data_IF_690779925627
#
_entry.id   IF_690779925627
#
_cell.length_a   1.000
_cell.length_b   1.000
_cell.length_c   1.000
_cell.angle_alpha   90.00
_cell.angle_beta   90.00
_cell.angle_gamma   90.00
#
_symmetry.space_group_name_H-M   'P 1'
#
loop_
_entity.id
_entity.type
_entity.pdbx_description
1 polymer ?
#
# COMPACT_ATOMS: atom_id res chain seq x y z
N UNK A 1 -4.03 -4.05 -1.50
CA UNK A 1 -3.27 -3.34 -0.89
C UNK A 1 -4.06 -2.48 0.44
N UNK A 2 -5.06 -2.01 0.55
CA UNK A 2 -5.86 -1.87 1.86
C UNK A 2 -6.70 -2.43 2.69
N UNK A 3 -6.95 -3.85 1.81
CA UNK A 3 -7.58 -4.87 2.55
C UNK A 3 -6.28 -5.59 3.46
N UNK A 4 -5.23 -5.22 2.62
CA UNK A 4 -4.41 -6.28 3.72
C UNK A 4 -3.83 -5.45 5.02
N UNK A 5 -3.96 -4.23 4.71
CA UNK A 5 -4.10 -3.38 6.06
C UNK A 5 -4.91 -4.00 7.31
N UNK A 6 -6.27 -3.74 6.74
CA UNK A 6 -7.72 -3.78 7.55
C UNK A 6 -6.89 -5.31 8.19
N UNK A 7 -6.36 -6.46 7.12
CA UNK A 7 -6.36 -8.24 8.19
C UNK A 7 -5.50 -7.55 8.96
N UNK A 8 -4.49 -6.58 8.88
CA UNK A 8 -3.21 -6.40 9.26
C UNK A 8 -4.01 -5.98 11.13
N UNK A 9 -4.56 -4.85 10.96
CA UNK A 9 -4.87 -4.28 11.98
C UNK A 9 -6.42 -5.36 12.52
N UNK A 10 -7.14 -6.09 12.14
CA UNK A 10 -7.65 -6.97 13.08
C UNK A 10 -7.18 -8.39 13.43
N UNK A 11 -5.67 -8.65 12.67
CA UNK A 11 -4.62 -9.77 13.26
C UNK A 11 -4.49 -8.96 15.06
N UNK A 12 -3.64 -7.62 14.66
CA UNK A 12 -3.48 -7.15 15.82
C UNK A 12 -4.06 -6.97 16.74
N UNK A 13 -5.88 -6.71 16.37
CA UNK A 13 -6.69 -7.09 17.61
C UNK A 13 -7.00 -7.79 18.30
N UNK A 14 -6.65 -8.86 17.77
CA UNK A 14 -6.99 -10.67 17.77
C UNK A 14 -5.83 -11.18 18.72
N UNK A 15 -4.62 -10.78 18.38
CA UNK A 15 -3.50 -11.52 18.94
C UNK A 15 -2.54 -10.64 19.95
N UNK A 16 -3.15 -9.06 20.41
CA UNK A 16 -2.77 -8.40 21.32
C UNK A 16 -1.34 -7.48 20.59
N UNK A 17 -1.06 -7.68 19.44
CA UNK A 17 0.00 -7.36 19.16
C UNK A 17 -0.35 -5.80 18.79
N UNK A 18 0.96 -4.66 18.49
CA UNK A 18 0.95 -3.58 18.38
C UNK A 18 1.86 -3.27 17.46
N UNK A 19 1.06 -2.57 15.88
CA UNK A 19 1.44 -1.82 15.13
C UNK A 19 2.27 -0.63 15.60
N UNK A 20 3.01 -0.10 15.45
CA UNK A 20 3.57 1.12 15.38
C UNK A 20 2.59 2.21 15.22
N UNK A 21 1.66 1.84 14.56
CA UNK A 21 1.01 2.96 13.74
C UNK A 21 -0.49 3.21 14.61
N UNK A 22 -0.88 1.42 15.02
CA UNK A 22 -2.29 1.12 15.82
C UNK A 22 -2.09 1.55 17.07
N UNK A 23 -0.82 1.07 17.71
CA UNK A 23 -0.52 1.11 19.53
C UNK A 23 -1.27 -0.21 20.25
N UNK A 24 -0.73 -0.88 21.61
CA UNK A 24 -1.51 -1.33 21.91
C UNK A 24 -3.38 -1.18 22.49
N UNK A 25 -4.02 -2.35 22.68
CA UNK A 25 -5.52 -1.98 22.71
C UNK A 25 -5.39 -0.84 24.23
N UNK A 26 -4.67 -1.16 25.38
CA UNK A 26 -4.59 -0.35 26.44
C UNK A 26 -4.01 0.86 26.62
N UNK A 27 -3.41 1.50 25.19
CA UNK A 27 -2.89 2.81 24.99
C UNK A 27 -2.85 2.77 23.79
N UNK A 28 -4.31 3.14 22.60
CA UNK A 28 -4.60 3.18 21.39
C UNK A 28 -3.92 4.36 20.98
N UNK A 29 -3.00 4.65 19.85
CA UNK A 29 -3.11 5.43 19.40
C UNK A 29 -4.05 6.58 18.68
N UNK A 30 -3.87 7.69 18.17
CA UNK A 30 -4.44 8.92 17.67
C UNK A 30 -4.82 8.52 16.62
N UNK A 31 -6.37 8.20 15.89
CA UNK A 31 -6.59 8.01 14.99
C UNK A 31 -5.95 8.22 13.45
N UNK A 32 -5.72 9.72 13.61
CA UNK A 32 -4.85 10.09 12.57
C UNK A 32 -3.86 9.28 12.01
N UNK A 33 -3.16 8.56 13.13
CA UNK A 33 -1.77 7.60 13.00
C UNK A 33 -2.29 6.60 12.24
N UNK A 34 -3.19 5.94 12.78
CA UNK A 34 -3.81 4.58 12.96
C UNK A 34 -4.51 4.48 11.25
N UNK A 35 -4.92 5.61 11.05
CA UNK A 35 -5.42 5.25 9.38
C UNK A 35 -4.61 5.54 8.26
N UNK A 36 -3.09 6.12 8.45
CA UNK A 36 -2.17 6.57 7.86
C UNK A 36 -1.38 5.70 7.09
N UNK A 37 -1.49 4.00 7.24
CA UNK A 37 -0.93 3.43 6.14
C UNK A 37 -2.45 2.95 5.08
N UNK A 38 -3.24 3.44 5.06
CA UNK A 38 -4.41 3.54 4.30
C UNK A 38 -4.65 4.60 3.56
N UNK A 39 -3.81 5.65 3.61
CA UNK A 39 -3.74 6.90 2.57
C UNK A 39 -3.59 6.71 0.73
N UNK A 40 -1.87 5.88 1.41
CA UNK A 40 -1.81 5.60 0.21
C UNK A 40 -2.76 4.88 -1.11
N UNK A 41 -3.23 3.52 -0.43
CA UNK A 41 -3.72 2.90 -1.30
C UNK A 41 -4.82 3.55 -1.84
N UNK A 42 -5.63 4.14 -0.77
CA UNK A 42 -7.11 4.68 -0.85
C UNK A 42 -6.71 5.81 -1.97
N UNK A 43 -5.59 6.75 -1.64
CA UNK A 43 -5.13 7.92 -3.47
C UNK A 43 -4.81 7.23 -4.15
N UNK A 44 -4.56 6.25 -4.20
CA UNK A 44 -4.03 5.47 -5.26
C UNK A 44 -5.38 4.23 -6.27
N UNK A 45 -6.52 4.07 -5.35
CA UNK A 45 -7.72 3.41 -5.62
C UNK A 45 -8.31 4.86 -6.60
N UNK A 46 -8.22 5.97 -6.00
CA UNK A 46 -8.79 7.42 -6.37
C UNK A 46 -7.87 7.99 -8.01
N UNK A 47 -6.90 7.71 -7.57
CA UNK A 47 -5.92 7.71 -8.91
C UNK A 47 -6.02 6.91 -10.36
N UNK A 48 -6.56 5.56 -10.31
CA UNK A 48 -6.68 5.00 -10.98
C UNK A 48 -8.15 5.07 -11.61
N UNK A 49 -9.27 5.82 -11.14
CA UNK A 49 -10.16 6.02 -11.90
C UNK A 49 -9.99 7.17 -12.58
N UNK A 50 -9.36 7.99 -12.45
CA UNK A 50 -8.91 9.15 -13.20
C UNK A 50 -8.28 9.22 -14.38
N UNK A 51 -7.34 7.82 -14.96
CA UNK A 51 -6.94 7.28 -15.98
C UNK A 51 -5.46 8.12 -16.19
N UNK A 52 -4.82 8.15 -15.57
CA UNK A 52 -3.63 9.08 -15.68
C UNK A 52 -2.62 8.25 -16.19
N UNK A 53 -2.29 8.51 -17.72
CA UNK A 53 -0.93 8.63 -17.70
C UNK A 53 0.69 8.33 -16.52
N UNK A 54 0.42 8.82 -15.43
CA UNK A 54 1.41 8.81 -14.98
C UNK A 54 0.69 8.23 -13.84
N UNK A 55 0.08 6.58 -13.95
CA UNK A 55 -0.94 6.53 -12.37
C UNK A 55 0.48 5.31 -12.67
N UNK A 56 1.25 4.53 -12.94
CA UNK A 56 2.11 4.06 -13.21
C UNK A 56 3.45 4.66 -11.84
N UNK A 57 3.65 5.54 -12.05
CA UNK A 57 4.59 6.73 -11.48
C UNK A 57 3.79 6.63 -9.80
N UNK A 58 2.58 6.90 -9.92
CA UNK A 58 2.08 7.73 -8.92
C UNK A 58 1.93 5.90 -7.56
N UNK A 59 1.68 4.89 -8.36
CA UNK A 59 1.72 3.17 -8.04
C UNK A 59 3.41 3.25 -7.17
N UNK A 60 4.19 3.32 -7.95
CA UNK A 60 5.42 3.22 -7.15
C UNK A 60 5.31 4.16 -6.03
N UNK A 61 5.49 5.54 -5.76
CA UNK A 61 5.48 6.15 -5.01
C UNK A 61 4.62 5.65 -3.51
N UNK A 62 3.70 5.18 -3.75
CA UNK A 62 2.19 4.54 -2.99
C UNK A 62 3.36 3.66 -2.55
N UNK A 63 3.71 2.56 -3.50
CA UNK A 63 4.47 1.36 -2.94
C UNK A 63 5.69 1.55 -1.83
N UNK A 64 6.36 3.04 -2.16
CA UNK A 64 7.47 3.41 -1.56
C UNK A 64 7.01 3.63 -0.22
N UNK A 65 6.06 4.64 0.18
CA UNK A 65 5.02 4.70 1.25
C UNK A 65 4.59 3.82 2.20
N UNK A 66 4.27 2.63 1.65
CA UNK A 66 4.08 1.45 2.25
C UNK A 66 4.70 0.73 2.97
N UNK A 67 6.42 0.80 2.25
CA UNK A 67 7.08 0.15 2.26
C UNK A 67 7.66 0.99 3.51
N UNK A 68 7.70 2.18 3.82
CA UNK A 68 8.42 2.99 4.73
C UNK A 68 7.38 3.00 6.18
N UNK A 69 5.99 3.10 6.27
CA UNK A 69 5.42 2.08 6.87
C UNK A 69 5.61 0.89 7.44
N UNK A 70 5.48 0.26 7.07
CA UNK A 70 6.06 -1.69 6.73
C UNK A 70 7.78 -1.41 7.67
N UNK A 71 8.32 -0.72 7.81
CA UNK A 71 9.93 -0.52 8.48
C UNK A 71 9.36 0.26 9.96
N UNK A 72 8.36 0.54 10.33
CA UNK A 72 8.23 1.07 11.42
C UNK A 72 7.72 0.13 12.43
N UNK A 73 7.62 -0.80 11.92
CA UNK A 73 7.46 -2.57 12.83
C UNK A 73 8.55 -3.28 12.61
N UNK A 74 9.47 -2.81 12.06
CA UNK A 74 10.80 -3.71 12.20
C UNK A 74 11.36 -3.12 13.54
N UNK A 75 11.79 -4.58 14.10
CA UNK A 75 12.29 -4.72 15.46
C UNK A 75 10.66 -4.68 16.72
N UNK A 76 10.16 -4.41 16.36
CA UNK A 76 8.58 -4.44 17.19
C UNK A 76 8.14 -5.55 17.06
N UNK A 77 7.36 -6.02 14.89
CA UNK A 77 6.29 -7.30 15.32
C UNK A 77 6.96 -7.63 14.11
N UNK A 78 7.93 -8.63 13.89
CA UNK A 78 8.48 -8.71 12.05
C UNK A 78 7.60 -9.54 11.76
N UNK A 79 6.59 -10.23 11.79
CA UNK A 79 5.59 -10.80 11.10
C UNK A 79 4.76 -9.74 10.40
N UNK A 80 3.99 -8.72 11.05
CA UNK A 80 3.60 -7.69 10.53
C UNK A 80 4.55 -6.36 9.90
N UNK A 81 5.65 -6.69 9.86
CA UNK A 81 6.80 -6.05 9.00
C UNK A 81 6.94 -6.63 7.75
N UNK A 82 7.02 -7.92 7.59
CA UNK A 82 7.32 -8.61 6.28
C UNK A 82 5.69 -8.76 5.57
N UNK A 83 4.47 -9.04 6.39
CA UNK A 83 3.49 -8.69 5.69
C UNK A 83 3.01 -7.32 4.94
N UNK A 84 3.37 -6.56 5.71
CA UNK A 84 3.24 -5.46 5.25
C UNK A 84 4.55 -4.67 3.98
N UNK A 85 5.45 -5.20 4.27
CA UNK A 85 6.43 -5.50 2.92
C UNK A 85 6.27 -5.84 1.72
N UNK A 86 4.99 -7.28 2.29
CA UNK A 86 4.77 -8.04 0.61
C UNK A 86 3.79 -7.36 0.19
N UNK A 87 3.13 -6.29 1.08
CA UNK A 87 2.09 -5.34 0.50
C UNK A 87 2.63 -4.37 -0.67
N UNK A 88 3.54 -4.00 -0.02
CA UNK A 88 4.23 -2.78 -0.60
C UNK A 88 5.15 -3.51 -1.99
N UNK A 89 5.85 -4.46 -1.87
CA UNK A 89 6.67 -5.35 -3.34
C UNK A 89 5.02 -5.66 -3.85
N UNK A 90 3.79 -5.96 -3.73
CA UNK A 90 2.85 -6.45 -4.50
C UNK A 90 2.42 -5.62 -5.16
N UNK A 91 2.54 -4.15 -4.61
CA UNK A 91 1.85 -2.69 -4.92
C UNK A 91 3.08 -2.09 -6.08
N UNK A 92 4.34 -2.44 -6.03
CA UNK A 92 5.24 -2.16 -6.95
C UNK A 92 5.29 -2.56 -7.91
N UNK A 93 4.83 -4.16 -7.89
CA UNK A 93 4.87 -5.12 -9.16
C UNK A 93 3.74 -4.89 -9.88
N UNK A 94 2.72 -4.09 -9.62
CA UNK A 94 1.41 -4.24 -10.62
C UNK A 94 1.85 -3.20 -11.10
N UNK A 95 2.11 -1.83 -10.27
CA UNK A 95 2.76 -0.23 -10.85
C UNK A 95 3.78 -0.76 -11.72
N UNK A 96 4.73 -1.23 -11.96
CA UNK A 96 5.30 -1.55 -13.13
C UNK A 96 4.80 -2.71 -14.05
N UNK A 97 4.08 -3.29 -13.63
CA UNK A 97 3.24 -4.26 -15.07
C UNK A 97 2.45 -3.10 -15.64
N UNK A 98 1.66 -1.93 -14.94
CA UNK A 98 0.91 -1.06 -15.99
C UNK A 98 1.77 -0.30 -16.53
N UNK A 99 2.94 -0.48 -16.78
CA UNK A 99 3.71 0.29 -18.05
C UNK A 99 3.64 -0.27 -19.62
N UNK A 100 3.28 -1.59 -18.77
CA UNK A 100 3.16 -2.20 -20.13
C UNK A 100 1.67 -2.06 -21.20
N UNK A 101 0.67 -1.56 -20.34
CA UNK A 101 -0.57 -0.91 -20.35
C UNK A 101 -0.15 0.37 -21.67
N UNK A 102 0.05 0.93 -20.89
CA UNK A 102 0.25 2.32 -21.44
C UNK A 102 1.20 2.40 -22.81
N UNK A 103 2.39 1.73 -22.57
CA UNK A 103 3.24 1.16 -23.89
C UNK A 103 1.93 0.99 -25.21
N UNK A 104 1.54 0.02 -24.82
CA UNK A 104 0.33 -0.34 -25.72
C UNK A 104 -0.72 0.72 -26.52
N UNK A 105 -1.26 1.68 -25.35
CA UNK A 105 -2.23 2.82 -25.67
C UNK A 105 -1.71 4.02 -26.40
N UNK A 106 -0.30 3.51 -26.78
CA UNK A 106 0.06 4.64 -27.68
C UNK A 106 1.05 3.91 -28.89
N UNK A 107 0.81 2.92 -29.87
CA UNK A 107 1.02 1.82 -30.66
C UNK A 107 -0.33 2.76 -31.81
N UNK A 108 0.31 2.69 -32.73
CA UNK A 108 -0.69 3.51 -33.89
C UNK A 108 -1.66 2.36 -34.36
N UNK A 109 -2.75 2.79 -34.35
CA UNK A 109 -3.83 1.09 -35.15
C UNK A 109 -3.26 1.32 -36.81
N UNK A 110 -3.10 -0.16 -37.29
CA UNK A 110 -2.45 -0.19 -38.33
C UNK A 110 -3.84 -0.16 -39.36
N UNK A 111 -3.42 1.22 -40.52
CA UNK A 111 -4.68 1.64 -40.99
C UNK A 111 -4.45 0.29 -42.31
N UNK A 112 -5.31 -0.26 -42.17
CA UNK A 112 -6.25 -1.66 -43.39
C UNK A 112 -6.47 -0.75 -44.09
#
# INVERSE_FOLDING_TARGET
>A
MAGGFAAVWYSARVTGFSTWWLGPETAPRLILISILPFLAPIALAIAGFVGARRLPWWGIAGAAVTALVAWGDVGRVNGYAATEFALALGGLLVSVAAFSGVLRAGEPEPTS
#
